data_IF_267180162444
#
_entry.id   IF_267180162444
#
_cell.length_a   1.000
_cell.length_b   1.000
_cell.length_c   1.000
_cell.angle_alpha   90.00
_cell.angle_beta   90.00
_cell.angle_gamma   90.00
#
_symmetry.space_group_name_H-M   'P 1'
#
loop_
_entity.id
_entity.type
_entity.pdbx_description
1 polymer ?
#
# COMPACT_ATOMS: atom_id res chain seq x y z
N UNK A 1 39.43 -5.57 0.30
CA UNK A 1 39.77 -4.25 0.92
C UNK A 1 38.27 -3.79 1.65
N UNK A 2 37.81 -3.74 2.64
CA UNK A 2 36.66 -3.35 3.58
C UNK A 2 37.74 -1.49 4.17
N UNK A 3 36.40 -1.01 2.82
CA UNK A 3 36.06 0.58 3.38
C UNK A 3 35.68 0.92 5.26
N UNK A 4 36.16 1.37 5.98
CA UNK A 4 35.87 1.83 7.37
C UNK A 4 34.71 2.66 6.85
N UNK A 5 33.49 2.40 7.18
CA UNK A 5 32.32 3.47 7.35
C UNK A 5 32.73 4.24 8.58
N UNK A 6 32.59 5.21 7.85
CA UNK A 6 32.51 6.59 9.09
C UNK A 6 31.79 6.65 10.36
N UNK A 7 32.41 7.14 11.62
CA UNK A 7 31.19 7.06 12.75
C UNK A 7 29.86 8.31 12.60
N UNK A 8 30.36 8.89 11.32
CA UNK A 8 28.98 9.89 11.34
C UNK A 8 27.70 8.89 10.31
N UNK A 9 28.37 8.42 9.20
CA UNK A 9 27.11 7.49 8.43
C UNK A 9 27.03 6.43 9.28
N UNK A 10 27.56 5.79 10.11
CA UNK A 10 27.02 4.80 10.50
C UNK A 10 25.54 5.25 11.92
N UNK A 11 26.01 5.88 12.41
CA UNK A 11 24.92 7.09 13.37
C UNK A 11 23.93 7.57 12.58
N UNK A 12 23.87 8.26 11.16
CA UNK A 12 22.88 8.39 10.53
C UNK A 12 22.30 7.26 10.10
N UNK A 13 22.72 6.56 9.68
CA UNK A 13 22.11 4.67 8.92
C UNK A 13 21.54 4.48 10.44
N UNK A 14 21.91 4.29 10.93
CA UNK A 14 21.73 3.75 12.62
C UNK A 14 19.92 4.60 13.21
N UNK A 15 20.28 6.04 12.99
CA UNK A 15 18.74 7.01 12.93
C UNK A 15 17.73 6.68 12.09
N UNK A 16 18.46 6.87 10.98
CA UNK A 16 17.39 6.14 9.75
C UNK A 16 16.54 4.89 9.94
N UNK A 17 16.93 4.11 10.42
CA UNK A 17 16.71 2.22 10.93
C UNK A 17 16.02 2.68 12.07
N UNK A 18 15.75 3.26 13.10
CA UNK A 18 15.03 4.01 14.51
C UNK A 18 13.74 4.72 13.39
N UNK A 19 13.70 5.50 12.43
CA UNK A 19 12.81 6.17 11.84
C UNK A 19 12.12 4.82 10.94
N UNK A 20 12.13 3.55 11.03
CA UNK A 20 11.45 3.11 10.61
C UNK A 20 9.92 2.96 11.26
N UNK A 21 8.86 2.84 9.85
CA UNK A 21 7.99 3.02 10.18
C UNK A 21 6.86 2.20 11.47
N UNK A 22 6.03 2.50 12.18
CA UNK A 22 5.97 1.63 13.16
C UNK A 22 5.04 0.57 12.23
N UNK A 23 4.60 -0.94 12.73
CA UNK A 23 3.98 -1.58 12.23
C UNK A 23 2.62 -0.75 11.55
N UNK A 24 2.02 -0.16 13.11
CA UNK A 24 0.52 0.37 12.66
C UNK A 24 -0.05 0.97 11.85
N UNK A 25 1.78 2.09 11.62
CA UNK A 25 1.90 2.97 10.14
C UNK A 25 1.69 2.14 9.15
N UNK A 26 2.39 1.48 9.00
CA UNK A 26 2.69 0.57 7.85
C UNK A 26 0.99 0.12 7.19
N UNK A 27 0.64 -0.69 8.68
CA UNK A 27 -0.89 -0.81 8.22
C UNK A 27 -1.82 -0.14 7.41
N UNK A 28 -1.80 0.94 8.25
CA UNK A 28 -2.47 2.37 7.96
C UNK A 28 -2.02 2.71 6.56
N UNK A 29 -0.95 2.62 6.03
CA UNK A 29 -0.64 2.94 4.55
C UNK A 29 -1.17 1.68 3.43
N UNK A 30 -1.05 0.82 3.98
CA UNK A 30 -1.41 -0.55 3.02
C UNK A 30 -2.73 -0.55 3.05
N UNK A 31 -3.62 -0.09 3.77
CA UNK A 31 -5.36 0.29 4.17
C UNK A 31 -5.39 1.18 2.67
N UNK A 32 -4.69 2.83 2.81
CA UNK A 32 -4.89 4.09 2.49
C UNK A 32 -4.98 3.56 1.05
N UNK A 33 -3.38 2.58 0.65
CA UNK A 33 -3.42 2.18 -0.65
C UNK A 33 -4.24 1.68 -1.40
N UNK A 34 -4.99 0.11 -0.33
CA UNK A 34 -6.24 -0.36 -0.74
C UNK A 34 -7.28 -0.08 -1.08
N UNK A 35 -7.78 1.63 -0.42
CA UNK A 35 -8.88 2.24 -0.88
C UNK A 35 -8.79 3.16 -1.82
N UNK A 36 -7.53 3.19 -2.19
CA UNK A 36 -7.28 3.89 -3.91
C UNK A 36 -7.18 3.03 -4.68
N UNK A 37 -6.66 1.65 -4.78
CA UNK A 37 -7.11 0.47 -5.58
C UNK A 37 -8.32 0.32 -5.70
N UNK A 38 -9.03 0.27 -4.71
CA UNK A 38 -10.52 -0.15 -4.66
C UNK A 38 -11.42 0.88 -5.75
N UNK A 39 -10.94 2.27 -5.41
CA UNK A 39 -11.59 3.38 -6.51
C UNK A 39 -10.89 3.56 -7.67
N UNK A 40 -9.64 3.02 -8.04
CA UNK A 40 -9.34 2.66 -9.45
C UNK A 40 -9.99 1.35 -10.21
N UNK A 41 -9.99 0.40 -9.17
CA UNK A 41 -11.14 -0.92 -9.59
C UNK A 41 -12.77 -0.94 -9.59
N UNK A 42 -12.97 0.55 -9.52
CA UNK A 42 -14.11 0.23 -9.22
C UNK A 42 -15.48 -0.10 -10.05
N UNK A 43 -15.39 -0.31 -11.80
CA UNK A 43 -16.11 -1.16 -12.40
C UNK A 43 -16.29 -2.55 -11.96
N UNK A 44 -14.73 -2.95 -11.91
CA UNK A 44 -14.64 -4.75 -11.68
C UNK A 44 -15.57 -4.98 -10.56
N UNK A 45 -14.86 -4.07 -9.42
CA UNK A 45 -15.39 -4.35 -7.69
C UNK A 45 -17.06 -4.25 -7.71
N UNK A 46 -18.07 -3.05 -8.66
CA UNK A 46 -19.66 -3.05 -8.90
C UNK A 46 -19.53 -4.45 -9.62
N UNK A 47 -19.10 -5.05 -10.27
CA UNK A 47 -19.44 -6.16 -11.23
C UNK A 47 -19.17 -7.68 -9.71
N UNK A 48 -18.28 -7.27 -9.26
CA UNK A 48 -18.33 -8.39 -8.55
C UNK A 48 -19.10 -8.28 -7.62
N UNK A 49 -19.80 -7.30 -6.74
CA UNK A 49 -20.60 -6.94 -5.91
C UNK A 49 -21.92 -7.24 -6.55
N UNK A 50 -22.34 -6.98 -7.39
CA UNK A 50 -23.10 -7.44 -7.80
C UNK A 50 -23.56 -8.87 -8.18
N UNK A 51 -22.81 -9.83 -8.61
CA UNK A 51 -22.50 -11.19 -8.08
C UNK A 51 -23.08 -11.84 -6.71
N UNK A 52 -22.27 -11.04 -6.25
CA UNK A 52 -22.05 -11.22 -4.51
C UNK A 52 -23.75 -10.85 -3.74
N UNK A 53 -24.34 -9.86 -4.30
CA UNK A 53 -26.16 -9.29 -3.74
C UNK A 53 -26.83 -10.69 -4.72
N UNK A 54 -26.43 -11.42 -5.86
CA UNK A 54 -27.22 -11.78 -6.50
C UNK A 54 -27.18 -13.57 -6.09
N UNK A 55 -26.47 -13.72 -5.55
CA UNK A 55 -25.82 -14.96 -5.04
C UNK A 55 -25.60 -15.73 -3.34
N UNK A 56 -25.50 -14.56 -2.92
CA UNK A 56 -25.19 -14.32 -1.32
C UNK A 56 -23.85 -15.41 -1.03
N UNK A 57 -24.25 -16.04 -0.01
CA UNK A 57 -23.79 -17.75 0.14
C UNK A 57 -22.61 -18.05 -1.06
N UNK A 58 -23.49 -18.11 -1.88
CA UNK A 58 -22.96 -19.00 -3.36
C UNK A 58 -21.95 -18.44 -3.64
N UNK A 59 -21.65 -17.33 -3.14
CA UNK A 59 -20.68 -16.07 -4.38
C UNK A 59 -19.52 -16.89 -4.58
N UNK A 60 -18.68 -17.39 -3.59
CA UNK A 60 -17.55 -18.15 -3.41
C UNK A 60 -17.36 -18.95 -4.69
N UNK A 61 -18.73 -19.71 -5.41
CA UNK A 61 -18.77 -20.72 -6.27
C UNK A 61 -18.86 -19.62 -7.68
N UNK A 62 -20.09 -18.72 -7.61
CA UNK A 62 -20.82 -18.33 -8.53
C UNK A 62 -19.91 -17.31 -9.09
N UNK A 63 -19.51 -16.35 -8.07
CA UNK A 63 -18.48 -15.43 -8.62
C UNK A 63 -17.21 -15.11 -8.82
N UNK A 64 -16.62 -16.48 -8.94
CA UNK A 64 -15.04 -17.04 -9.07
C UNK A 64 -14.50 -16.06 -10.21
N UNK A 65 -14.97 -16.14 -11.25
CA UNK A 65 -14.51 -15.30 -12.41
C UNK A 65 -14.76 -13.62 -11.98
N UNK A 66 -15.58 -13.23 -11.13
CA UNK A 66 -16.08 -11.60 -10.89
C UNK A 66 -14.51 -11.69 -9.70
N UNK A 67 -14.59 -12.11 -9.29
CA UNK A 67 -13.41 -12.48 -8.03
C UNK A 67 -11.86 -12.21 -8.77
N UNK A 68 -11.87 -13.19 -9.61
CA UNK A 68 -10.77 -13.20 -9.99
C UNK A 68 -10.13 -12.11 -10.75
N UNK A 69 -11.21 -11.12 -11.48
CA UNK A 69 -10.65 -10.21 -11.99
C UNK A 69 -10.65 -8.97 -11.10
N UNK A 70 -11.80 -8.91 -10.37
CA UNK A 70 -11.50 -7.74 -9.02
C UNK A 70 -10.31 -8.36 -8.46
N UNK A 71 -9.52 -9.23 -7.77
CA UNK A 71 -7.92 -9.33 -7.75
C UNK A 71 -6.86 -8.97 -8.50
N UNK A 72 -6.89 -9.57 -10.07
CA UNK A 72 -6.44 -9.00 -11.07
C UNK A 72 -6.02 -7.29 -11.21
N UNK A 73 -7.18 -6.78 -11.34
CA UNK A 73 -7.32 -5.32 -10.76
C UNK A 73 -6.80 -4.74 -9.79
N UNK A 74 -7.08 -4.89 -8.52
CA UNK A 74 -6.29 -4.67 -7.21
C UNK A 74 -4.68 -5.31 -6.70
N UNK A 75 -4.27 -5.98 -7.50
CA UNK A 75 -2.81 -6.77 -7.28
C UNK A 75 -2.19 -5.30 -8.47
N UNK A 76 -2.22 -5.33 -9.25
CA UNK A 76 -2.04 -3.96 -9.99
C UNK A 76 -1.24 -2.41 -9.29
N UNK A 77 -1.86 -2.58 -8.58
CA UNK A 77 -1.81 -1.46 -7.33
C UNK A 77 -1.64 -1.28 -5.47
N UNK A 78 -1.56 -2.72 -5.65
CA UNK A 78 -1.20 -3.15 -3.86
C UNK A 78 0.27 -4.20 -4.16
N UNK A 79 0.71 -4.39 -4.95
CA UNK A 79 1.48 -5.00 -5.17
C UNK A 79 3.07 -4.29 -3.97
N UNK A 80 4.13 -5.38 -4.00
CA UNK A 80 5.15 -4.30 -3.17
C UNK A 80 5.77 -3.54 -3.91
N UNK A 81 6.23 -3.07 -4.91
CA UNK A 81 6.62 -2.13 -5.68
C UNK A 81 5.65 -0.56 -5.55
N UNK A 82 4.46 -0.98 -5.58
CA UNK A 82 3.77 0.07 -5.54
C UNK A 82 3.47 0.60 -4.49
N UNK A 83 3.62 -0.43 -3.18
CA UNK A 83 3.38 -0.23 -1.46
C UNK A 83 4.75 0.80 -1.27
N UNK A 84 6.31 0.79 -1.76
CA UNK A 84 7.15 1.16 -1.62
C UNK A 84 7.00 2.64 -2.28
N UNK A 85 6.40 2.56 -3.41
CA UNK A 85 6.29 3.77 -4.09
C UNK A 85 5.50 5.00 -3.10
N UNK A 86 4.03 4.19 -2.92
CA UNK A 86 3.71 4.88 -1.80
C UNK A 86 3.81 5.11 -0.47
N UNK A 87 4.46 4.48 -0.14
CA UNK A 87 5.48 5.19 1.11
C UNK A 87 6.34 5.59 0.93
N UNK A 88 7.17 6.14 -0.03
CA UNK A 88 8.27 7.17 -0.25
C UNK A 88 7.66 8.54 -0.28
N UNK A 89 5.92 8.47 -0.79
CA UNK A 89 5.81 9.61 -1.14
C UNK A 89 5.54 9.92 -0.22
N UNK A 90 4.32 9.33 0.59
CA UNK A 90 4.10 9.37 1.85
C UNK A 90 4.65 10.33 3.00
N UNK A 91 6.06 9.42 2.81
CA UNK A 91 7.20 10.40 3.54
C UNK A 91 7.22 11.43 2.99
N UNK A 92 7.96 12.23 2.13
CA UNK A 92 7.53 13.27 1.28
C UNK A 92 6.94 14.21 1.70
N UNK A 93 5.62 13.72 1.75
CA UNK A 93 4.61 14.68 1.91
C UNK A 93 4.24 14.96 3.44
N UNK A 94 4.92 14.16 4.29
CA UNK A 94 4.96 14.60 6.09
C UNK A 94 6.35 15.91 6.14
N UNK A 95 6.78 15.21 5.34
CA UNK A 95 8.55 16.39 5.33
C UNK A 95 7.80 17.52 5.01
N UNK A 96 7.21 17.95 3.54
CA UNK A 96 6.65 18.99 2.89
C UNK A 96 5.80 20.00 4.02
N UNK A 97 5.00 19.05 4.61
CA UNK A 97 4.04 19.74 5.99
C UNK A 97 4.72 20.09 6.93
N UNK A 98 5.30 19.24 7.16
CA UNK A 98 6.50 20.05 8.35
C UNK A 98 7.34 21.34 7.79
N UNK A 99 7.72 21.63 7.08
CA UNK A 99 8.34 22.58 6.43
C UNK A 99 7.65 24.08 6.22
N UNK A 100 6.14 23.37 5.70
CA UNK A 100 5.26 24.67 4.84
C UNK A 100 4.63 25.01 6.71
N UNK A 101 5.12 24.49 7.60
CA UNK A 101 4.16 24.89 8.55
C UNK A 101 5.34 25.42 9.88
N UNK A 102 6.75 25.66 9.26
CA UNK A 102 7.90 26.66 10.02
C UNK A 102 8.22 27.96 9.62
#
# INVERSE_FOLDING_TARGET
>A
MEVPVDKETAKTQFRSSRLSWSNQAEHKLKQELSDIAIAKCRSVAEQFAECSKANGLLMVFKCRDHNRALNACLKQYTNDEQFEIYRQKREQSMTDEERASK
#
